data_IF_745362027050
#
_entry.id   IF_745362027050
#
_cell.length_a   1.000
_cell.length_b   1.000
_cell.length_c   1.000
_cell.angle_alpha   90.00
_cell.angle_beta   90.00
_cell.angle_gamma   90.00
#
_symmetry.space_group_name_H-M   'P 1'
#
loop_
_entity.id
_entity.type
_entity.pdbx_description
1 polymer ?
#
# COMPACT_ATOMS: atom_id res chain seq x y z
N UNK A 1 21.40 19.20 21.69
CA UNK A 1 20.29 17.71 21.51
C UNK A 1 19.34 18.25 20.42
N UNK A 2 19.44 16.77 19.52
CA UNK A 2 19.08 16.82 18.30
C UNK A 2 17.27 16.64 18.62
N UNK A 3 16.41 17.89 18.05
CA UNK A 3 15.04 17.50 18.09
C UNK A 3 14.96 16.78 16.99
N UNK A 4 14.39 15.59 17.10
CA UNK A 4 13.54 15.27 15.96
C UNK A 4 13.05 15.72 14.87
N UNK A 5 12.01 16.58 14.83
CA UNK A 5 11.09 16.72 14.58
C UNK A 5 11.63 18.47 14.23
N UNK A 6 12.74 18.79 14.12
CA UNK A 6 13.41 20.15 13.66
C UNK A 6 13.19 20.01 12.10
N UNK A 7 13.47 19.02 11.65
CA UNK A 7 13.88 19.09 10.09
C UNK A 7 12.01 18.49 9.24
N UNK A 8 10.86 19.00 10.31
CA UNK A 8 9.70 18.58 10.02
C UNK A 8 9.80 17.52 9.17
N UNK A 9 9.43 16.38 9.66
CA UNK A 9 9.58 14.91 8.93
C UNK A 9 7.89 14.40 8.52
N UNK A 10 7.13 15.16 8.88
CA UNK A 10 5.70 14.58 8.64
C UNK A 10 5.24 15.42 7.83
N UNK A 11 5.00 15.09 6.42
CA UNK A 11 4.45 15.04 5.09
C UNK A 11 2.56 15.89 5.74
N UNK A 12 1.84 15.84 4.59
CA UNK A 12 0.20 16.35 4.12
C UNK A 12 0.03 16.73 5.74
N UNK A 13 0.53 18.07 6.13
CA UNK A 13 0.18 18.81 7.35
C UNK A 13 -0.09 17.45 8.76
N UNK A 14 0.35 16.80 8.98
CA UNK A 14 1.10 15.96 9.61
C UNK A 14 1.60 16.88 11.00
N UNK A 15 1.34 16.59 12.38
CA UNK A 15 1.69 16.66 13.37
C UNK A 15 2.99 15.82 13.79
N UNK A 16 4.22 16.60 13.60
CA UNK A 16 5.19 15.75 14.68
C UNK A 16 5.29 16.20 16.05
N UNK A 17 5.56 14.52 16.47
CA UNK A 17 5.27 14.76 18.33
C UNK A 17 6.45 13.90 18.50
N UNK A 18 7.09 14.62 19.52
CA UNK A 18 9.15 14.09 19.67
C UNK A 18 8.33 12.35 20.98
N UNK A 19 8.68 11.97 20.08
CA UNK A 19 8.65 10.14 21.07
C UNK A 19 9.90 10.02 22.39
N UNK A 20 10.66 10.21 21.79
CA UNK A 20 12.52 10.24 22.44
C UNK A 20 13.21 10.72 21.97
N UNK A 21 14.27 11.61 23.13
CA UNK A 21 15.29 12.41 22.65
C UNK A 21 15.79 12.22 21.23
N UNK A 22 15.77 11.18 20.66
CA UNK A 22 16.15 10.86 19.29
C UNK A 22 15.10 10.34 18.34
N UNK A 23 13.89 10.14 18.78
CA UNK A 23 12.93 9.56 17.80
C UNK A 23 11.88 10.66 17.70
N UNK A 24 11.05 10.69 16.97
CA UNK A 24 9.36 10.86 16.50
C UNK A 24 8.60 10.36 16.36
N UNK A 25 7.09 10.75 16.32
CA UNK A 25 5.77 9.89 15.74
C UNK A 25 4.90 11.48 14.74
N UNK A 26 4.23 10.89 13.60
CA UNK A 26 3.69 11.89 13.18
C UNK A 26 2.43 11.34 13.51
N UNK A 27 1.21 12.21 13.91
CA UNK A 27 0.02 12.09 14.02
C UNK A 27 -0.41 12.65 12.41
N UNK A 28 -1.09 11.71 12.08
CA UNK A 28 -1.27 12.33 10.44
C UNK A 28 -2.82 12.41 10.63
N UNK A 29 -3.12 13.28 9.86
CA UNK A 29 -4.33 14.12 9.42
C UNK A 29 -5.28 13.10 8.83
N UNK A 30 -7.08 12.63 8.83
CA UNK A 30 -7.95 11.79 8.01
C UNK A 30 -7.80 11.81 6.52
N UNK A 31 -7.43 10.61 5.96
CA UNK A 31 -6.98 10.67 4.20
C UNK A 31 -5.31 10.24 4.62
N UNK A 32 -4.55 10.63 5.67
CA UNK A 32 -3.33 10.21 5.34
C UNK A 32 -2.90 9.31 6.59
N UNK A 33 -1.44 8.16 5.84
CA UNK A 33 -0.74 7.76 6.56
C UNK A 33 0.39 7.14 6.34
N UNK A 34 1.16 6.03 6.96
CA UNK A 34 2.82 6.04 6.95
C UNK A 34 3.57 6.55 8.09
N UNK A 35 4.85 6.44 7.99
CA UNK A 35 5.49 6.78 9.29
C UNK A 35 5.49 8.38 9.34
N UNK A 36 5.60 8.88 8.24
CA UNK A 36 5.69 10.25 7.60
C UNK A 36 4.40 11.42 7.21
N UNK A 37 3.21 10.26 7.40
CA UNK A 37 1.90 10.71 6.50
C UNK A 37 1.90 10.70 4.61
N UNK A 38 3.21 10.16 4.47
CA UNK A 38 3.35 10.14 2.95
C UNK A 38 2.26 9.28 2.18
N UNK A 39 1.63 8.56 2.84
CA UNK A 39 0.61 7.69 2.07
C UNK A 39 -1.14 8.32 2.63
N UNK A 40 -1.49 8.72 0.60
CA UNK A 40 -2.83 9.19 0.73
C UNK A 40 -3.98 7.94 0.20
N UNK A 41 -4.54 7.87 1.68
CA UNK A 41 -5.02 6.74 2.05
C UNK A 41 -6.79 6.43 0.40
N UNK A 42 -6.88 7.49 0.26
CA UNK A 42 -8.16 7.30 -1.16
C UNK A 42 -7.12 8.43 -2.42
N UNK A 43 -5.89 7.67 -2.66
CA UNK A 43 -5.13 7.75 -3.79
C UNK A 43 -5.99 7.64 -5.00
N UNK A 44 -6.61 6.46 -5.21
CA UNK A 44 -7.11 5.72 -6.59
C UNK A 44 -8.77 6.87 -6.48
N UNK A 45 -8.96 7.44 -6.05
CA UNK A 45 -10.34 8.81 -6.09
C UNK A 45 -9.60 9.81 -6.33
N UNK A 46 -8.49 10.42 -5.74
CA UNK A 46 -7.77 11.47 -5.60
C UNK A 46 -6.85 11.42 -6.96
N UNK A 47 -6.09 10.68 -7.58
CA UNK A 47 -4.91 10.60 -8.55
C UNK A 47 -4.97 10.04 -9.67
N UNK A 48 -6.38 8.60 -9.80
CA UNK A 48 -6.42 7.74 -10.56
C UNK A 48 -4.71 6.86 -11.12
N UNK A 49 -4.35 6.42 -10.28
CA UNK A 49 -2.84 6.24 -10.33
C UNK A 49 -2.75 5.10 -11.56
N UNK A 50 -4.13 3.91 -11.76
CA UNK A 50 -3.46 2.59 -12.50
C UNK A 50 -4.20 3.52 -14.41
N UNK A 51 -4.51 4.78 -14.42
CA UNK A 51 -5.22 5.33 -15.38
C UNK A 51 -6.54 4.93 -15.73
N UNK A 52 -7.07 5.72 -17.00
CA UNK A 52 -8.80 6.11 -17.15
C UNK A 52 -8.96 4.46 -17.94
N UNK A 53 -8.32 3.06 -18.06
CA UNK A 53 -9.04 2.00 -18.61
C UNK A 53 -10.17 1.19 -18.04
N UNK A 54 -11.25 1.07 -18.29
CA UNK A 54 -12.38 0.61 -17.43
C UNK A 54 -12.14 -0.94 -17.48
N UNK A 55 -11.14 -1.66 -17.97
CA UNK A 55 -10.27 -2.57 -17.39
C UNK A 55 -9.64 -2.86 -15.99
N UNK A 56 -9.38 -1.73 -15.96
CA UNK A 56 -8.17 -1.64 -14.29
C UNK A 56 -9.26 -1.08 -13.24
N UNK A 57 -9.29 -1.96 -12.22
CA UNK A 57 -9.69 -1.67 -10.66
C UNK A 57 -8.12 -1.14 -10.09
N UNK A 58 -8.85 -0.37 -9.65
CA UNK A 58 -7.97 0.45 -8.49
C UNK A 58 -8.23 -0.24 -7.02
N UNK A 59 -7.22 -0.24 -6.28
CA UNK A 59 -7.48 -0.63 -4.85
C UNK A 59 -6.54 -0.06 -3.68
N UNK A 60 -7.09 1.09 -3.20
CA UNK A 60 -6.35 1.86 -1.27
C UNK A 60 -5.86 0.91 -1.03
N UNK A 61 -4.48 0.52 -0.37
CA UNK A 61 -4.64 -0.07 0.67
C UNK A 61 -5.13 0.95 1.96
N UNK A 62 -5.30 0.30 2.98
CA UNK A 62 -5.60 0.98 4.75
C UNK A 62 -4.74 0.30 5.71
N UNK A 63 -3.68 1.65 6.64
CA UNK A 63 -3.51 0.72 7.58
C UNK A 63 -2.23 0.51 7.82
N UNK A 64 -1.03 0.96 7.49
CA UNK A 64 0.42 0.89 7.61
C UNK A 64 1.04 -0.06 6.22
N UNK A 65 0.41 -0.25 5.26
CA UNK A 65 1.08 -1.00 4.09
C UNK A 65 1.98 -0.06 3.62
N UNK A 66 3.61 -0.34 3.18
CA UNK A 66 4.03 0.25 2.62
C UNK A 66 3.90 0.64 1.01
N UNK A 67 2.85 0.46 0.45
CA UNK A 67 1.82 0.19 -1.10
C UNK A 67 0.87 1.55 -0.06
N UNK A 68 0.31 2.85 -1.41
CA UNK A 68 -0.62 3.30 -1.36
C UNK A 68 -1.95 2.69 -2.06
N UNK A 69 -1.64 1.94 -3.14
CA UNK A 69 -2.47 1.28 -3.75
C UNK A 69 -2.03 0.19 -4.85
N UNK A 70 -2.72 -1.04 -5.55
CA UNK A 70 -2.77 -2.00 -6.41
C UNK A 70 -3.68 -1.48 -7.75
N UNK A 71 -3.10 -2.10 -8.94
CA UNK A 71 -3.58 -2.24 -9.86
C UNK A 71 -4.03 -3.53 -9.99
N UNK A 72 -5.35 -3.51 -10.41
CA UNK A 72 -5.21 -4.91 -11.03
C UNK A 72 -6.39 -4.59 -12.31
N UNK A 73 -5.55 -5.54 -13.25
CA UNK A 73 -6.21 -5.19 -14.57
C UNK A 73 -6.67 -6.68 -15.18
N UNK A 74 -7.40 -6.27 -16.50
CA UNK A 74 -8.10 -7.59 -17.03
C UNK A 74 -8.95 -8.61 -15.91
N UNK A 75 -9.69 -8.31 -15.37
CA UNK A 75 -10.47 -8.78 -13.99
C UNK A 75 -9.68 -10.13 -13.41
N UNK A 76 -8.52 -9.68 -13.20
CA UNK A 76 -7.49 -10.43 -12.71
C UNK A 76 -6.50 -11.18 -13.10
N UNK A 77 -6.09 -11.22 -13.96
CA UNK A 77 -5.13 -11.67 -15.30
C UNK A 77 -3.61 -10.90 -15.02
N UNK A 78 -3.76 -9.68 -14.19
CA UNK A 78 -2.67 -9.05 -13.45
C UNK A 78 -2.79 -7.76 -12.71
N UNK A 79 -1.62 -7.49 -11.94
CA UNK A 79 -0.97 -6.19 -10.96
C UNK A 79 -0.24 -5.96 -11.07
N UNK A 80 -0.36 -4.67 -10.76
CA UNK A 80 1.00 -3.70 -10.64
C UNK A 80 1.06 -2.34 -9.82
N UNK A 81 2.02 -2.38 -9.42
CA UNK A 81 2.01 -1.08 -8.13
C UNK A 81 2.53 0.43 -8.98
N UNK A 82 3.13 0.07 -10.32
CA UNK A 82 3.27 0.91 -11.12
C UNK A 82 2.80 0.60 -12.90
N UNK A 83 1.78 1.25 -13.32
CA UNK A 83 1.59 1.01 -14.89
C UNK A 83 2.64 0.66 -15.54
N UNK A 84 4.05 1.22 -15.08
CA UNK A 84 5.05 0.50 -15.60
C UNK A 84 5.36 -0.81 -15.87
N UNK A 85 5.33 -1.39 -14.70
CA UNK A 85 5.71 -2.64 -14.19
C UNK A 85 4.21 -4.36 -14.13
N UNK A 86 3.46 -4.35 -15.04
CA UNK A 86 2.84 -5.69 -15.14
C UNK A 86 3.23 -6.70 -14.21
N UNK A 87 2.99 -7.69 -13.75
CA UNK A 87 2.87 -8.42 -13.55
C UNK A 87 1.57 -9.37 -13.02
N UNK A 88 1.79 -10.98 -13.80
CA UNK A 88 1.06 -11.75 -14.13
C UNK A 88 0.13 -12.14 -12.72
N UNK A 89 -1.03 -12.85 -13.19
CA UNK A 89 -2.03 -13.97 -11.64
C UNK A 89 -0.78 -14.84 -11.29
N UNK A 90 -0.24 -14.88 -9.67
CA UNK A 90 0.27 -15.81 -9.49
C UNK A 90 -0.82 -17.04 -9.13
N UNK A 91 -1.94 -17.25 -9.35
CA UNK A 91 -2.18 -18.49 -8.52
C UNK A 91 -2.34 -19.38 -9.30
N UNK A 92 -2.16 -19.28 -10.74
CA UNK A 92 -2.08 -20.25 -11.82
C UNK A 92 -3.13 -21.52 -11.18
N UNK A 93 -4.70 -21.62 -11.50
CA UNK A 93 -5.43 -22.51 -10.99
C UNK A 93 -5.33 -23.08 -9.61
N UNK A 94 -5.05 -22.54 -8.45
CA UNK A 94 -4.59 -22.77 -6.83
C UNK A 94 -4.81 -22.03 -6.23
N UNK A 95 -5.55 -22.82 -5.24
CA UNK A 95 -6.05 -21.88 -3.75
C UNK A 95 -5.20 -21.64 -2.69
N UNK A 96 -5.64 -20.13 -2.19
CA UNK A 96 -4.75 -20.19 -0.99
C UNK A 96 -3.79 -18.78 -1.32
N UNK A 97 -2.75 -18.64 -0.39
CA UNK A 97 -2.12 -17.25 -0.05
C UNK A 97 -0.67 -17.17 -1.02
N UNK A 98 -0.88 -16.38 -1.38
CA UNK A 98 0.74 -15.99 -2.48
C UNK A 98 1.42 -14.68 -1.73
N UNK A 99 2.66 -14.56 -2.06
CA UNK A 99 3.39 -13.72 -1.64
C UNK A 99 3.18 -12.26 -2.87
N UNK A 100 3.02 -11.01 -2.14
CA UNK A 100 2.75 -10.43 -3.43
C UNK A 100 4.21 -9.91 -4.05
N UNK A 101 4.42 -9.92 -5.04
CA UNK A 101 6.08 -9.87 -5.45
C UNK A 101 6.63 -8.91 -5.78
N UNK A 102 5.68 -7.91 -5.33
CA UNK A 102 6.33 -6.15 -5.23
C UNK A 102 6.58 -5.31 -3.82
N UNK A 103 5.50 -6.47 -2.94
CA UNK A 103 5.81 -5.83 -1.79
C UNK A 103 5.50 -7.41 -1.20
N UNK A 104 6.36 -6.92 0.43
CA UNK A 104 6.16 -7.55 1.83
C UNK A 104 5.23 -7.45 2.64
N UNK A 105 4.09 -6.26 2.34
CA UNK A 105 3.29 -6.23 3.43
C UNK A 105 1.84 -6.27 2.84
N UNK A 106 1.61 -6.99 2.14
CA UNK A 106 0.49 -7.64 1.02
C UNK A 106 0.66 -8.63 0.78
N UNK A 107 -0.47 -9.35 0.59
CA UNK A 107 -0.88 -10.88 -0.02
C UNK A 107 -1.66 -10.86 -1.29
N UNK A 108 -1.69 -11.63 -2.04
CA UNK A 108 -2.61 -12.62 -2.85
C UNK A 108 -3.35 -13.76 -2.83
N UNK A 109 -4.66 -13.41 -2.29
CA UNK A 109 -5.39 -14.77 -1.97
C UNK A 109 -6.00 -15.45 -2.90
N UNK A 110 -5.60 -16.25 -3.46
CA UNK A 110 -6.46 -17.14 -4.80
C UNK A 110 -7.24 -18.51 -4.67
N UNK A 111 -8.37 -18.27 -5.38
CA UNK A 111 -9.37 -19.18 -5.28
C UNK A 111 -9.23 -19.74 -7.12
N UNK A 112 -9.00 -21.00 -7.13
CA UNK A 112 -8.45 -20.83 -8.71
C UNK A 112 -7.60 -20.04 -9.17
N UNK A 113 -8.33 -19.47 -10.59
CA UNK A 113 -7.62 -18.36 -11.29
C UNK A 113 -7.94 -16.97 -10.58
N UNK A 114 -8.63 -16.96 -9.94
CA UNK A 114 -8.90 -15.58 -9.02
C UNK A 114 -8.18 -15.13 -7.98
N UNK A 115 -7.61 -14.35 -8.41
CA UNK A 115 -6.84 -13.57 -7.41
C UNK A 115 -7.16 -12.13 -6.37
N UNK A 116 -7.71 -11.62 -5.45
CA UNK A 116 -7.72 -11.03 -4.79
C UNK A 116 -6.64 -10.85 -3.77
N UNK A 117 -6.27 -9.17 -3.59
CA UNK A 117 -5.06 -8.50 -3.25
C UNK A 117 -5.52 -7.79 -1.50
N UNK A 118 -4.93 -8.03 -0.56
CA UNK A 118 -5.20 -8.17 0.70
C UNK A 118 -4.13 -7.42 1.49
N UNK A 119 -4.03 -6.62 2.20
CA UNK A 119 -2.97 -6.26 3.24
C UNK A 119 -2.60 -7.05 4.58
N UNK A 120 -1.81 -6.88 4.74
CA UNK A 120 -1.38 -8.02 6.05
C UNK A 120 -1.54 -7.21 7.14
N UNK A 121 -2.66 -7.80 8.19
CA UNK A 121 -3.15 -7.25 9.30
C UNK A 121 -1.67 -6.32 10.39
N UNK A 122 -1.89 -5.15 10.37
CA UNK A 122 -1.37 -4.18 11.17
C UNK A 122 0.10 -4.32 10.83
N UNK A 123 0.05 -3.81 9.20
CA UNK A 123 1.61 -4.01 8.29
C UNK A 123 2.65 -4.58 9.01
N UNK A 124 2.29 -6.08 9.25
CA UNK A 124 3.26 -6.85 9.40
C UNK A 124 3.83 -7.71 7.92
N UNK A 125 5.18 -8.14 8.07
CA UNK A 125 6.00 -8.63 6.93
C UNK A 125 4.66 -10.06 6.60
N UNK A 126 4.73 -10.37 5.37
CA UNK A 126 4.41 -11.95 5.16
C UNK A 126 5.51 -12.43 5.14
N UNK A 127 5.66 -12.75 5.81
CA UNK A 127 6.89 -14.12 6.52
C UNK A 127 6.03 -15.54 6.03
N UNK A 128 6.50 -16.34 5.00
CA UNK A 128 6.02 -17.67 4.47
C UNK A 128 6.65 -18.51 5.85
#
# INVERSE_FOLDING_TARGET
LKNACAHKPCLNNGQCVIADVTSYKCQCPTGFDGRNCELDVHVCQNQQPCGQSPDQRCQSFRFGAALQYICIYQDGLGYSLNPQQLQQNPCQGTDGLQALAVSDKGFIMCDGERMFVESCPGGRVWED
#
